data_IF_591726864702
#
_entry.id   IF_591726864702
#
_cell.length_a   1.000
_cell.length_b   1.000
_cell.length_c   1.000
_cell.angle_alpha   90.00
_cell.angle_beta   90.00
_cell.angle_gamma   90.00
#
_symmetry.space_group_name_H-M   'P 1'
#
loop_
_entity.id
_entity.type
_entity.pdbx_description
1 polymer ?
#
# COMPACT_ATOMS: atom_id res chain seq x y z
N UNK A 1 -11.25 -31.80 0.17
CA UNK A 1 -11.13 -30.64 1.18
C UNK A 1 -9.70 -30.73 1.95
N UNK A 2 -9.69 -32.36 2.52
CA UNK A 2 -8.60 -32.41 3.04
C UNK A 2 -7.23 -32.61 2.59
N UNK A 3 -6.85 -33.07 1.03
CA UNK A 3 -5.81 -32.40 0.89
C UNK A 3 -5.47 -31.05 0.73
N UNK A 4 -5.99 -30.09 0.36
CA UNK A 4 -6.30 -28.48 0.22
C UNK A 4 -5.84 -28.28 1.72
N UNK A 5 -6.62 -28.87 2.83
CA UNK A 5 -5.93 -28.49 4.15
C UNK A 5 -4.71 -28.78 4.69
N UNK A 6 -4.17 -29.77 4.35
CA UNK A 6 -2.73 -30.51 4.48
C UNK A 6 -1.98 -30.07 3.60
N UNK A 7 -2.30 -29.33 2.38
CA UNK A 7 -1.63 -28.79 1.21
C UNK A 7 -1.17 -27.21 1.86
N UNK A 8 -2.31 -26.97 2.48
CA UNK A 8 -2.30 -25.68 3.30
C UNK A 8 -1.33 -25.30 4.53
N UNK A 9 -0.86 -26.56 5.03
CA UNK A 9 -0.44 -26.59 6.46
C UNK A 9 1.46 -26.97 6.16
N UNK A 10 1.30 -27.81 4.96
CA UNK A 10 2.60 -27.25 4.18
C UNK A 10 3.51 -26.47 4.03
N UNK A 11 2.76 -25.83 2.88
CA UNK A 11 3.01 -24.08 2.94
C UNK A 11 3.36 -23.34 3.55
N UNK A 12 2.02 -23.30 5.12
CA UNK A 12 2.58 -22.64 6.05
C UNK A 12 4.01 -22.83 6.28
N UNK A 13 4.04 -24.47 6.82
CA UNK A 13 5.53 -24.61 7.71
C UNK A 13 6.57 -24.27 6.78
N UNK A 14 6.71 -24.42 5.33
CA UNK A 14 7.56 -24.44 4.52
C UNK A 14 7.81 -23.21 4.15
N UNK A 15 7.46 -22.12 4.68
CA UNK A 15 7.39 -20.55 4.57
C UNK A 15 8.22 -20.12 5.59
N UNK A 16 8.03 -20.82 7.03
CA UNK A 16 8.50 -20.60 8.30
C UNK A 16 9.44 -21.46 8.24
N UNK A 17 9.71 -22.22 8.16
CA UNK A 17 11.13 -22.79 7.78
C UNK A 17 11.81 -21.90 7.06
N UNK A 18 11.51 -21.93 5.50
CA UNK A 18 12.77 -20.81 4.84
C UNK A 18 12.75 -19.62 5.85
N UNK A 19 12.42 -18.70 6.46
CA UNK A 19 12.22 -17.64 7.16
C UNK A 19 13.67 -17.82 8.39
N UNK A 20 13.18 -19.34 8.81
CA UNK A 20 14.12 -19.39 9.68
C UNK A 20 15.81 -19.66 9.19
N UNK A 21 16.10 -20.53 8.02
CA UNK A 21 16.73 -20.52 7.38
C UNK A 21 17.29 -18.97 7.09
N UNK A 22 16.88 -18.21 6.22
CA UNK A 22 17.44 -16.78 5.88
C UNK A 22 17.87 -16.03 6.89
N UNK A 23 16.65 -15.87 8.00
CA UNK A 23 17.25 -15.27 8.85
C UNK A 23 18.23 -15.63 9.26
N UNK A 24 18.70 -17.01 9.39
CA UNK A 24 20.04 -16.78 9.93
C UNK A 24 21.76 -16.63 9.42
N UNK A 25 21.26 -16.56 8.11
CA UNK A 25 22.44 -15.69 7.50
C UNK A 25 22.58 -14.48 8.02
N UNK A 26 23.98 -13.95 7.89
CA UNK A 26 24.17 -13.03 8.31
C UNK A 26 23.56 -11.57 7.61
N UNK A 27 23.37 -10.65 8.15
CA UNK A 27 22.74 -9.42 7.53
C UNK A 27 23.76 -9.20 6.70
N UNK A 28 23.84 -8.48 5.84
CA UNK A 28 24.87 -7.99 4.25
C UNK A 28 25.38 -6.31 5.20
N UNK A 29 24.45 -5.92 6.25
CA UNK A 29 24.83 -4.69 6.91
C UNK A 29 26.18 -5.12 8.08
N UNK A 30 26.02 -6.51 8.27
CA UNK A 30 26.62 -6.61 9.65
C UNK A 30 28.32 -6.51 9.63
N UNK A 31 29.04 -6.52 10.09
CA UNK A 31 30.17 -5.98 9.61
C UNK A 31 31.49 -7.60 10.25
N UNK A 32 30.45 -8.02 10.99
CA UNK A 32 30.89 -9.83 11.78
C UNK A 32 31.68 -10.43 11.03
N UNK A 33 32.85 -10.32 10.67
CA UNK A 33 34.01 -11.04 10.01
C UNK A 33 34.17 -12.91 10.42
N UNK A 34 33.08 -13.32 11.06
CA UNK A 34 33.38 -14.42 11.83
C UNK A 34 32.06 -15.86 11.88
N UNK A 35 31.72 -15.91 10.30
CA UNK A 35 30.66 -16.50 9.80
C UNK A 35 31.06 -16.84 8.28
N UNK A 36 31.17 -18.04 8.50
CA UNK A 36 31.54 -19.09 7.06
C UNK A 36 30.42 -18.78 5.87
N UNK A 37 28.62 -18.76 6.56
CA UNK A 37 27.59 -18.80 5.98
C UNK A 37 27.39 -17.36 5.64
N UNK A 38 27.37 -16.53 4.20
CA UNK A 38 27.40 -16.03 3.87
C UNK A 38 26.09 -15.63 2.78
N UNK A 39 25.32 -14.69 2.93
CA UNK A 39 23.87 -13.94 2.04
C UNK A 39 24.17 -14.42 0.61
N UNK A 40 23.46 -15.38 -0.06
CA UNK A 40 24.22 -15.65 -1.55
C UNK A 40 22.82 -14.92 -2.10
N UNK A 41 23.16 -13.76 -3.51
CA UNK A 41 22.05 -13.38 -4.07
C UNK A 41 21.64 -14.10 -5.17
N UNK A 42 20.81 -14.46 -6.02
CA UNK A 42 20.11 -15.18 -7.18
C UNK A 42 21.62 -15.18 -8.60
N UNK A 43 22.28 -14.06 -8.16
CA UNK A 43 23.39 -13.90 -9.39
C UNK A 43 24.55 -14.94 -8.65
N UNK A 44 24.60 -15.52 -7.62
CA UNK A 44 24.94 -16.17 -6.82
C UNK A 44 26.54 -15.91 -6.53
N UNK A 45 26.57 -14.34 -6.13
CA UNK A 45 27.29 -13.24 -5.61
C UNK A 45 26.94 -13.09 -3.93
N UNK A 46 27.91 -12.69 -3.16
CA UNK A 46 27.60 -12.36 -1.52
C UNK A 46 26.94 -11.33 -2.05
N UNK A 47 25.81 -10.90 -1.34
CA UNK A 47 24.97 -9.82 -0.86
C UNK A 47 25.90 -9.13 -0.02
N UNK A 48 26.49 -8.23 -0.21
CA UNK A 48 27.80 -6.98 0.77
C UNK A 48 26.90 -5.57 0.34
N UNK A 49 26.92 -5.24 1.19
CA UNK A 49 26.80 -3.21 1.51
C UNK A 49 25.22 -2.83 1.57
N UNK A 50 25.34 -1.07 1.18
CA UNK A 50 24.30 -0.58 1.81
C UNK A 50 23.25 -0.81 0.01
N UNK A 51 23.23 -1.83 -0.66
CA UNK A 51 22.30 -1.98 -1.65
C UNK A 51 21.51 -3.11 -1.78
N UNK A 52 21.51 -4.14 -0.57
CA UNK A 52 21.28 -5.04 -0.31
C UNK A 52 19.54 -4.67 0.06
N UNK A 53 18.67 -5.98 -0.52
CA UNK A 53 17.21 -5.86 0.05
C UNK A 53 16.48 -7.08 -0.15
N UNK A 54 15.94 -7.04 1.54
CA UNK A 54 15.84 -8.88 2.11
C UNK A 54 13.91 -8.38 1.89
N UNK A 55 14.07 -9.77 1.28
CA UNK A 55 12.34 -9.93 0.61
C UNK A 55 11.57 -9.81 1.80
N UNK A 56 10.32 -9.28 2.08
CA UNK A 56 9.29 -9.56 3.24
C UNK A 56 8.73 -10.93 2.86
N UNK A 57 8.63 -11.92 2.36
CA UNK A 57 7.98 -13.15 2.49
C UNK A 57 9.24 -14.25 3.03
N UNK A 58 9.79 -14.26 2.48
CA UNK A 58 11.06 -15.40 3.14
C UNK A 58 12.49 -14.67 3.36
N UNK A 59 12.27 -13.54 3.90
CA UNK A 59 13.54 -13.08 4.90
C UNK A 59 15.04 -13.05 3.69
N UNK A 60 14.76 -13.72 2.86
CA UNK A 60 16.50 -13.72 2.29
C UNK A 60 16.80 -12.00 1.62
N UNK A 61 18.35 -12.14 1.26
CA UNK A 61 19.14 -11.32 0.77
C UNK A 61 19.24 -10.88 -0.89
N UNK A 62 18.94 -9.92 -1.45
CA UNK A 62 19.04 -9.61 -3.16
C UNK A 62 19.71 -8.31 -3.05
N UNK A 63 20.75 -8.13 -4.24
CA UNK A 63 21.06 -6.65 -4.90
C UNK A 63 19.53 -6.48 -5.34
N UNK A 64 20.15 -5.07 -4.97
CA UNK A 64 18.60 -3.86 -5.88
C UNK A 64 18.87 -3.85 -7.26
N UNK A 65 20.01 -4.37 -7.58
CA UNK A 65 20.04 -4.47 -9.34
C UNK A 65 19.87 -5.92 -9.81
N UNK A 66 19.71 -6.53 -8.96
CA UNK A 66 19.32 -8.46 -9.37
C UNK A 66 17.70 -8.58 -9.67
N UNK A 67 17.22 -7.61 -8.87
CA UNK A 67 15.81 -7.83 -8.58
C UNK A 67 14.91 -6.24 -8.93
N UNK A 68 13.93 -6.12 -9.59
CA UNK A 68 13.18 -5.12 -9.68
C UNK A 68 12.51 -4.79 -8.49
N UNK A 69 12.80 -3.45 -8.38
CA UNK A 69 12.27 -2.62 -6.63
C UNK A 69 11.52 -2.25 -7.28
N UNK A 70 10.04 -2.06 -6.18
CA UNK A 70 9.30 -1.54 -6.47
C UNK A 70 9.29 -0.02 -6.52
N UNK A 71 8.93 1.01 -7.58
CA UNK A 71 9.05 2.22 -7.51
C UNK A 71 9.16 3.56 -6.86
N UNK A 72 8.77 2.61 -5.38
CA UNK A 72 8.46 3.83 -3.92
C UNK A 72 9.63 4.01 -3.58
N UNK A 73 11.25 3.99 -4.03
CA UNK A 73 12.39 4.01 -3.40
C UNK A 73 12.45 5.70 -4.91
N UNK A 74 11.89 6.04 -5.75
CA UNK A 74 11.93 7.00 -6.41
C UNK A 74 11.10 8.11 -5.95
N UNK A 75 10.26 8.17 -5.34
CA UNK A 75 8.98 8.97 -4.69
C UNK A 75 9.83 9.68 -3.46
N UNK A 76 10.59 8.97 -3.21
CA UNK A 76 11.41 9.60 -1.57
C UNK A 76 11.50 11.46 -2.07
N UNK A 77 11.88 11.82 -3.19
CA UNK A 77 12.02 13.28 -3.76
C UNK A 77 10.90 13.71 -4.05
N UNK A 78 9.47 13.26 -3.87
CA UNK A 78 8.18 14.28 -4.02
C UNK A 78 7.96 14.78 -2.48
N UNK A 79 8.45 15.84 -2.09
CA UNK A 79 7.74 16.57 -1.35
C UNK A 79 7.41 16.45 0.12
N UNK A 80 8.36 17.13 1.42
CA UNK A 80 8.15 17.09 2.60
C UNK A 80 6.92 17.46 3.07
N UNK A 81 5.71 16.81 2.91
CA UNK A 81 4.47 17.43 3.01
C UNK A 81 3.22 16.50 3.06
N UNK A 82 3.88 15.31 2.90
CA UNK A 82 2.66 14.07 3.27
C UNK A 82 3.04 13.09 4.35
N UNK A 83 3.24 13.14 5.46
CA UNK A 83 2.65 12.09 6.28
C UNK A 83 0.98 11.30 5.80
N UNK A 84 1.19 10.95 4.54
CA UNK A 84 0.09 9.86 4.74
C UNK A 84 0.33 8.36 5.22
N UNK A 85 0.02 8.63 5.56
CA UNK A 85 0.16 7.30 6.38
C UNK A 85 -0.03 5.76 5.53
N UNK A 86 1.74 5.37 4.69
CA UNK A 86 1.41 4.14 4.25
C UNK A 86 0.76 2.97 4.51
N UNK A 87 -0.19 2.88 3.31
CA UNK A 87 -2.09 2.34 4.05
C UNK A 87 -1.37 1.12 3.91
N UNK A 88 -1.78 0.28 5.08
CA UNK A 88 -1.08 -1.09 4.88
C UNK A 88 -1.64 -2.03 4.02
N UNK A 89 -2.59 -1.40 3.28
CA UNK A 89 -2.97 -2.16 1.71
C UNK A 89 -2.41 -1.74 0.19
N UNK A 90 -1.55 -0.63 0.96
CA UNK A 90 -0.37 -0.54 -0.29
C UNK A 90 0.78 -1.94 -0.55
N UNK A 91 0.20 -2.89 -1.09
CA UNK A 91 0.83 -3.80 -0.73
C UNK A 91 2.52 -3.84 -1.81
N UNK A 92 2.44 -2.93 -2.41
CA UNK A 92 4.00 -2.13 -3.41
C UNK A 92 4.68 -1.65 -1.95
N UNK A 93 4.95 -1.32 -1.44
CA UNK A 93 5.02 -0.30 0.18
C UNK A 93 6.24 -1.83 0.47
N UNK A 94 6.42 -3.14 0.29
CA UNK A 94 7.24 -4.36 0.67
C UNK A 94 8.03 -4.88 -0.49
N UNK A 95 9.40 -5.29 -0.55
CA UNK A 95 10.04 -6.14 -1.09
C UNK A 95 9.78 -7.25 -1.19
N UNK A 96 9.60 -8.02 -2.30
CA UNK A 96 9.00 -9.32 -2.76
C UNK A 96 9.89 -9.72 -3.80
N UNK A 97 10.74 -10.60 -3.63
CA UNK A 97 12.00 -11.55 -4.75
C UNK A 97 10.96 -11.78 -5.69
N UNK A 98 11.28 -12.44 -6.44
CA UNK A 98 10.98 -12.92 -7.94
C UNK A 98 10.07 -14.35 -7.89
N UNK A 99 10.86 -14.89 -7.03
CA UNK A 99 10.48 -16.31 -6.10
C UNK A 99 9.18 -16.07 -5.27
N UNK A 100 9.03 -14.95 -4.44
CA UNK A 100 7.67 -14.74 -3.81
C UNK A 100 6.89 -14.13 -4.57
N UNK A 101 6.99 -13.10 -5.20
CA UNK A 101 6.16 -12.70 -6.51
C UNK A 101 5.15 -13.49 -7.09
N UNK A 102 5.68 -14.82 -7.25
CA UNK A 102 4.72 -16.02 -7.36
C UNK A 102 3.46 -16.44 -6.68
N UNK A 103 3.95 -16.10 -5.87
CA UNK A 103 3.32 -16.90 -4.22
C UNK A 103 2.29 -15.72 -4.21
N UNK A 104 2.20 -14.27 -4.83
CA UNK A 104 1.29 -13.07 -5.04
C UNK A 104 -0.29 -13.93 -4.98
N UNK A 105 -1.02 -12.94 -3.91
CA UNK A 105 -2.26 -13.71 -4.26
C UNK A 105 -2.81 -12.60 -5.12
N UNK A 106 -3.99 -12.94 -5.96
CA UNK A 106 -4.65 -12.56 -6.61
C UNK A 106 -5.42 -11.87 -5.98
N UNK A 107 -6.27 -10.89 -6.02
CA UNK A 107 -7.52 -9.75 -5.44
C UNK A 107 -8.55 -10.76 -5.47
N UNK A 108 -9.62 -10.37 -4.45
CA UNK A 108 -10.81 -11.33 -4.37
C UNK A 108 -11.88 -11.46 -5.29
N UNK A 109 -12.25 -10.16 -5.62
CA UNK A 109 -12.76 -9.55 -6.57
C UNK A 109 -12.27 -10.53 -7.92
N UNK A 110 -10.94 -10.62 -8.40
CA UNK A 110 -10.69 -11.46 -9.71
C UNK A 110 -10.67 -12.77 -9.68
N UNK A 111 -10.54 -13.35 -8.40
CA UNK A 111 -11.26 -15.03 -7.91
C UNK A 111 -12.68 -15.50 -7.54
N UNK A 112 -13.33 -13.94 -7.45
CA UNK A 112 -14.30 -14.45 -7.45
C UNK A 112 -15.60 -14.31 -8.99
N UNK A 113 -14.96 -12.99 -9.74
CA UNK A 113 -15.34 -13.47 -11.36
C UNK A 113 -14.93 -14.72 -11.49
N UNK A 114 -13.84 -15.28 -11.51
CA UNK A 114 -13.14 -16.43 -12.30
C UNK A 114 -14.40 -17.67 -11.40
N UNK A 115 -14.50 -17.85 -10.69
CA UNK A 115 -15.66 -18.63 -9.92
C UNK A 115 -16.91 -18.55 -10.05
N UNK A 116 -17.24 -17.38 -10.61
CA UNK A 116 -18.92 -17.16 -11.33
C UNK A 116 -18.54 -17.66 -13.18
N UNK A 117 -17.84 -17.47 -13.44
CA UNK A 117 -17.44 -18.24 -14.62
C UNK A 117 -17.59 -19.33 -15.29
N UNK A 118 -16.92 -20.04 -13.43
CA UNK A 118 -16.39 -21.34 -13.99
C UNK A 118 -17.88 -22.56 -13.75
N UNK A 119 -19.04 -21.61 -12.73
CA UNK A 119 -20.34 -22.15 -12.43
C UNK A 119 -20.94 -22.44 -13.97
N UNK A 120 -20.62 -21.67 -14.85
CA UNK A 120 -21.13 -21.49 -16.19
C UNK A 120 -20.44 -22.96 -17.49
N UNK A 121 -19.55 -23.49 -16.84
CA UNK A 121 -18.89 -24.81 -17.68
C UNK A 121 -19.61 -25.75 -16.64
N UNK A 122 -19.84 -26.86 -17.96
CA UNK A 122 -21.00 -28.28 -17.39
C UNK A 122 -19.45 -29.09 -16.97
N UNK A 123 -18.43 -28.75 -16.68
CA UNK A 123 -17.35 -29.72 -16.49
C UNK A 123 -16.18 -29.04 -15.35
N UNK A 124 -16.63 -29.80 -13.95
CA UNK A 124 -15.95 -30.09 -12.72
C UNK A 124 -14.44 -29.88 -13.20
N UNK A 125 -13.64 -28.88 -12.23
CA UNK A 125 -12.23 -28.62 -12.93
C UNK A 125 -11.80 -28.37 -11.26
N UNK A 126 -10.94 -29.70 -10.52
CA UNK A 126 -9.93 -29.51 -9.54
C UNK A 126 -9.34 -27.97 -9.47
N UNK A 127 -9.17 -27.20 -10.18
CA UNK A 127 -8.18 -26.13 -10.31
C UNK A 127 -9.77 -24.79 -9.22
N UNK A 128 -11.42 -25.40 -10.16
CA UNK A 128 -12.34 -24.30 -9.55
C UNK A 128 -12.25 -25.04 -7.78
N UNK A 129 -12.09 -26.21 -7.66
CA UNK A 129 -12.38 -26.21 -6.55
C UNK A 129 -11.55 -25.89 -5.00
N UNK A 130 -9.61 -25.68 -5.95
CA UNK A 130 -9.07 -25.30 -5.22
C UNK A 130 -9.20 -23.27 -5.01
N UNK A 131 -10.09 -22.83 -5.96
CA UNK A 131 -10.18 -21.60 -5.86
C UNK A 131 -11.03 -21.55 -4.68
N UNK A 132 -12.20 -22.30 -4.95
CA UNK A 132 -13.33 -22.36 -4.00
C UNK A 132 -12.74 -22.41 -2.85
N UNK A 133 -11.86 -23.68 -2.25
CA UNK A 133 -11.07 -22.99 -0.91
C UNK A 133 -10.38 -22.59 -0.70
N UNK A 134 -10.02 -21.88 -1.66
CA UNK A 134 -9.21 -20.71 -1.92
C UNK A 134 -9.61 -19.15 -0.84
N UNK A 135 -11.44 -19.01 -1.29
CA UNK A 135 -11.68 -18.64 -1.18
C UNK A 135 -12.59 -18.38 -0.31
N UNK A 136 -13.38 -19.06 0.49
CA UNK A 136 -13.98 -19.93 1.70
C UNK A 136 -12.73 -19.51 2.85
N UNK A 137 -11.33 -20.28 2.58
CA UNK A 137 -10.48 -19.77 3.80
C UNK A 137 -10.11 -18.16 3.40
N UNK A 138 -10.20 -17.01 2.30
CA UNK A 138 -9.56 -16.22 2.71
C UNK A 138 -11.28 -15.06 3.41
N UNK A 139 -11.88 -15.91 2.85
CA UNK A 139 -13.72 -14.86 3.60
C UNK A 139 -13.72 -15.28 5.50
N UNK A 140 -13.47 -16.69 5.51
CA UNK A 140 -13.42 -16.99 7.17
C UNK A 140 -12.00 -16.19 7.99
N UNK A 141 -10.43 -16.38 7.22
CA UNK A 141 -9.90 -15.42 8.03
C UNK A 141 -10.39 -14.29 7.92
N UNK A 142 -11.05 -13.31 6.82
CA UNK A 142 -11.51 -12.06 7.27
C UNK A 142 -12.80 -12.25 8.52
N UNK A 143 -13.18 -12.99 8.25
CA UNK A 143 -14.47 -13.26 9.38
C UNK A 143 -13.53 -12.87 10.87
N UNK A 144 -12.65 -13.80 10.88
CA UNK A 144 -11.87 -14.03 12.49
C UNK A 144 -10.92 -12.60 12.57
N UNK A 145 -10.24 -12.06 11.79
CA UNK A 145 -10.11 -10.51 11.82
C UNK A 145 -10.93 -9.45 12.01
N UNK A 146 -11.67 -9.14 11.17
CA UNK A 146 -13.14 -8.74 11.77
C UNK A 146 -13.06 -8.96 13.48
N UNK A 147 -13.61 -9.70 13.71
CA UNK A 147 -13.77 -10.24 15.16
C UNK A 147 -12.73 -9.94 16.18
N UNK A 148 -11.89 -10.12 16.05
CA UNK A 148 -10.20 -9.65 16.36
C UNK A 148 -9.91 -8.20 16.94
N UNK A 149 -10.53 -7.26 15.67
CA UNK A 149 -10.50 -6.15 15.40
C UNK A 149 -11.37 -5.40 16.45
N UNK A 150 -12.78 -6.07 16.18
CA UNK A 150 -13.92 -5.52 17.20
C UNK A 150 -13.76 -6.11 18.88
N UNK A 151 -12.68 -6.68 19.08
CA UNK A 151 -12.94 -6.96 20.79
C UNK A 151 -12.72 -5.58 21.42
N UNK A 152 -13.09 -5.61 22.83
CA UNK A 152 -12.98 -4.50 23.22
C UNK A 152 -11.79 -3.75 23.95
N UNK A 153 -10.96 -4.77 23.81
CA UNK A 153 -9.45 -4.78 24.25
C UNK A 153 -8.75 -3.77 22.78
N UNK A 154 -8.63 -4.46 22.31
CA UNK A 154 -8.18 -3.78 20.72
C UNK A 154 -8.89 -2.66 20.29
N UNK A 155 -10.32 -2.50 20.07
CA UNK A 155 -10.93 -1.03 19.99
C UNK A 155 -10.91 0.34 21.22
N UNK A 156 -10.41 -0.42 22.04
CA UNK A 156 -10.38 0.60 23.29
C UNK A 156 -8.74 1.76 23.39
N UNK A 157 -7.59 0.58 22.72
CA UNK A 157 -6.61 1.18 22.48
C UNK A 157 -6.37 1.90 21.27
N UNK A 158 -7.29 1.07 20.00
CA UNK A 158 -6.95 1.74 18.73
C UNK A 158 -7.69 3.14 19.24
N UNK A 159 -8.58 3.73 20.25
CA UNK A 159 -9.59 5.09 20.78
C UNK A 159 -8.19 6.21 21.10
N UNK A 160 -7.61 5.49 22.45
CA UNK A 160 -6.86 5.78 22.79
C UNK A 160 -5.42 6.93 22.43
N UNK A 161 -5.08 5.68 20.96
CA UNK A 161 -3.67 5.79 20.19
C UNK A 161 -4.51 7.02 19.15
N UNK A 162 -5.35 7.23 18.56
CA UNK A 162 -6.49 8.25 17.79
C UNK A 162 -6.39 9.52 18.83
N UNK A 163 -6.69 9.66 20.11
CA UNK A 163 -6.70 10.08 20.97
C UNK A 163 -5.26 10.84 21.08
N UNK A 164 -4.24 10.42 21.61
CA UNK A 164 -2.71 10.90 21.50
C UNK A 164 -2.32 11.61 20.07
N UNK A 165 -2.52 10.71 19.21
CA UNK A 165 -2.26 10.99 17.42
C UNK A 165 -2.98 12.56 17.65
N UNK A 166 -4.31 12.98 18.18
CA UNK A 166 -5.47 13.91 18.23
C UNK A 166 -4.14 15.12 18.83
N UNK A 167 -3.84 14.74 19.93
CA UNK A 167 -3.11 15.60 21.12
C UNK A 167 -1.80 16.07 20.29
N UNK A 168 -0.86 15.21 19.51
CA UNK A 168 0.25 15.70 19.38
C UNK A 168 0.08 16.36 17.72
N UNK A 169 -1.15 16.45 17.31
CA UNK A 169 -1.10 17.54 16.50
C UNK A 169 -1.63 18.79 16.42
N UNK A 170 -2.70 18.52 17.22
CA UNK A 170 -3.14 19.57 18.19
C UNK A 170 -2.36 20.88 18.95
N UNK A 171 -0.91 20.06 19.44
CA UNK A 171 0.34 20.83 20.22
C UNK A 171 1.12 21.22 18.78
N UNK A 172 1.19 20.58 17.80
CA UNK A 172 1.76 21.06 16.78
C UNK A 172 1.32 22.36 15.78
N UNK A 173 -0.06 22.38 16.10
CA UNK A 173 -0.93 23.42 15.22
C UNK A 173 -0.62 24.72 16.39
N UNK A 174 -0.62 24.18 17.80
CA UNK A 174 -0.78 25.32 18.71
C UNK A 174 0.75 26.38 18.57
N UNK A 175 1.89 25.71 18.29
CA UNK A 175 3.11 26.17 18.19
C UNK A 175 3.38 26.66 17.05
N UNK A 176 2.39 26.80 16.26
CA UNK A 176 2.84 27.25 14.86
C UNK A 176 2.67 29.23 15.19
N UNK A 177 3.21 30.26 15.10
CA UNK A 177 3.02 31.61 15.50
C UNK A 177 1.99 31.63 14.38
N UNK A 178 0.85 32.62 15.01
CA UNK A 178 0.35 33.50 14.04
C UNK A 178 1.17 34.78 14.26
N UNK A 179 1.06 35.49 12.35
CA UNK A 179 1.34 36.68 12.39
C UNK A 179 0.66 37.99 13.11
N UNK A 180 1.31 38.08 14.07
CA UNK A 180 0.58 39.10 14.66
C UNK A 180 0.59 41.02 14.28
N UNK A 181 -0.18 41.24 13.50
CA UNK A 181 -0.46 42.26 12.68
C UNK A 181 -0.48 43.06 14.55
N UNK A 182 0.51 44.07 14.26
CA UNK A 182 0.70 45.36 14.92
C UNK A 182 1.19 46.16 13.93
N UNK A 183 -0.10 47.14 14.09
CA UNK A 183 0.27 48.23 13.10
C UNK A 183 1.33 49.37 14.24
N UNK A 184 2.19 50.32 13.72
CA UNK A 184 2.63 50.86 14.54
C UNK A 184 3.51 52.00 12.91
N UNK A 185 2.33 53.13 12.93
CA UNK A 185 3.20 54.10 11.66
C UNK A 185 3.99 54.95 12.82
N UNK A 186 5.36 55.16 11.77
CA UNK A 186 5.97 56.49 11.89
C UNK A 186 7.05 56.62 10.61
N UNK A 187 6.81 57.68 9.95
CA UNK A 187 7.12 58.21 8.92
C UNK A 187 8.37 58.23 9.00
N UNK A 188 9.53 57.88 8.19
CA UNK A 188 9.59 58.96 6.75
C UNK A 188 10.60 58.66 5.76
N UNK A 189 10.37 58.68 4.20
CA UNK A 189 11.57 59.17 3.26
C UNK A 189 12.12 58.41 2.71
N UNK A 190 11.80 57.69 1.30
CA UNK A 190 13.11 57.96 0.40
C UNK A 190 13.83 56.53 0.19
N UNK A 191 13.69 56.10 -0.86
CA UNK A 191 14.32 55.63 -2.35
C UNK A 191 14.37 54.11 -2.80
N UNK A 192 13.74 53.85 -3.67
CA UNK A 192 14.59 52.98 -4.85
C UNK A 192 13.51 51.54 -4.92
N UNK A 193 12.93 51.62 -6.11
CA UNK A 193 13.33 50.47 -6.76
C UNK A 193 13.40 48.65 -6.93
N UNK A 194 12.82 47.82 -6.90
CA UNK A 194 12.01 47.25 -7.45
C UNK A 194 11.14 45.88 -7.49
N UNK A 195 9.98 45.20 -8.01
CA UNK A 195 9.60 44.12 -8.83
C UNK A 195 8.95 43.31 -7.39
N UNK A 196 7.65 43.46 -7.24
CA UNK A 196 6.95 42.05 -7.13
C UNK A 196 5.38 42.15 -7.28
N UNK A 197 4.87 42.10 -8.78
CA UNK A 197 3.27 41.89 -9.23
C UNK A 197 3.24 40.72 -9.99
N UNK A 198 2.75 39.87 -9.29
CA UNK A 198 2.01 38.54 -10.14
C UNK A 198 2.30 37.46 -9.25
N UNK A 199 0.94 37.71 -7.81
CA UNK A 199 0.16 36.21 -7.72
C UNK A 199 -1.12 36.66 -7.12
N UNK A 200 -1.90 37.50 -7.83
CA UNK A 200 -3.26 37.65 -7.59
C UNK A 200 -3.99 37.76 -9.01
N UNK A 201 -3.76 36.63 -9.27
CA UNK A 201 -4.64 36.31 -10.80
C UNK A 201 -5.11 34.76 -11.01
N UNK A 202 -5.18 33.82 -9.65
CA UNK A 202 -6.28 32.63 -9.78
C UNK A 202 -7.14 32.17 -8.40
N UNK A 203 -7.74 33.64 -8.37
CA UNK A 203 -8.99 33.65 -7.03
C UNK A 203 -10.14 33.71 -7.59
N UNK A 204 -10.35 33.79 -8.84
CA UNK A 204 -11.48 34.32 -9.73
C UNK A 204 -12.03 33.09 -10.78
N UNK A 205 -11.54 31.72 -10.84
CA UNK A 205 -11.62 30.92 -11.86
C UNK A 205 -12.50 29.53 -11.30
N UNK A 206 -12.67 29.34 -9.75
CA UNK A 206 -13.59 28.39 -9.30
C UNK A 206 -15.04 28.10 -9.38
N UNK A 207 -15.37 29.82 -9.33
CA UNK A 207 -16.65 30.46 -9.37
C UNK A 207 -17.90 29.81 -11.04
N UNK A 208 -16.74 29.21 -11.92
CA UNK A 208 -17.53 29.39 -13.10
C UNK A 208 -17.57 27.41 -13.28
N UNK A 209 -17.44 26.68 -12.36
CA UNK A 209 -18.44 24.83 -12.92
C UNK A 209 -19.71 25.03 -12.04
N UNK A 210 -20.20 25.82 -11.45
CA UNK A 210 -21.45 25.71 -10.63
C UNK A 210 -22.26 26.06 -11.41
N UNK A 211 -22.23 26.02 -12.77
CA UNK A 211 -23.61 26.32 -13.14
C UNK A 211 -23.58 25.98 -15.09
N UNK A 212 -24.01 24.58 -14.72
CA UNK A 212 -24.89 23.51 -16.27
C UNK A 212 -25.08 22.36 -15.74
N UNK A 213 -26.09 22.22 -14.68
CA UNK A 213 -26.92 21.18 -15.34
C UNK A 213 -28.64 21.37 -15.40
N UNK A 214 -28.58 21.40 -16.52
CA UNK A 214 -30.16 21.20 -17.49
C UNK A 214 -30.29 21.14 -18.72
N UNK A 215 -30.39 19.80 -19.73
CA UNK A 215 -31.79 20.50 -20.79
C UNK A 215 -31.83 18.47 -21.08
N UNK A 216 -32.81 17.75 -21.18
CA UNK A 216 -33.34 17.08 -21.65
C UNK A 216 -34.54 17.27 -22.89
N UNK A 217 -34.16 16.42 -23.55
CA UNK A 217 -35.85 15.60 -23.83
C UNK A 217 -35.54 14.43 -24.98
N UNK A 218 -36.15 13.32 -24.34
CA UNK A 218 -37.27 12.18 -24.93
C UNK A 218 -36.78 11.53 -26.59
N UNK A 219 -36.97 9.91 -26.35
CA UNK A 219 -37.89 9.02 -26.83
C UNK A 219 -37.44 8.60 -28.49
N UNK A 220 -37.09 7.82 -28.67
CA UNK A 220 -37.99 6.79 -29.83
C UNK A 220 -37.65 5.35 -29.35
N UNK A 221 -39.02 4.53 -29.45
CA UNK A 221 -39.21 3.16 -29.26
C UNK A 221 -39.39 2.93 -30.74
N UNK A 222 -38.54 1.97 -31.03
CA UNK A 222 -38.68 1.13 -32.31
C UNK A 222 -38.90 -0.30 -31.68
N UNK A 223 -40.15 -0.35 -31.90
CA UNK A 223 -40.89 -1.87 -32.25
C UNK A 223 -41.37 -2.22 -33.45
N UNK A 224 -40.99 -3.28 -34.39
CA UNK A 224 -41.51 -3.28 -35.58
C UNK A 224 -41.65 -5.13 -35.87
N UNK A 225 -42.70 -5.44 -35.73
CA UNK A 225 -43.36 -7.27 -35.86
C UNK A 225 -43.38 -6.67 -37.34
N UNK A 226 -43.33 -8.35 -37.85
CA UNK A 226 -43.58 -8.54 -39.13
C UNK A 226 -44.26 -8.33 -40.47
N UNK A 227 -43.91 -8.43 -41.44
CA UNK A 227 -44.49 -9.65 -42.64
C UNK A 227 -43.17 -10.37 -43.04
#
# INVERSE_FOLDING_TARGET
IMAFKEGEEKEKEGILHLRHINSAKPSPMSSSMNSSATSICICGQVCAGVEALQCDLCHDWFHGQCVTVPHLLSSVRASHTSSQLLAWWEWDTKFLCPLCMRSRRPRLETILSLLVGLQRLSVRLPEGEALQCLTERAIGWQGRARQALASEDVSALLKQLEKSRQQLQDELRYKKPLPSGFAFDCLTEDSGKDILKEEEELVLNEERLKSSEKIVPKESSFKGDKE
#
